data_IF_578753322732
#
_entry.id   IF_578753322732
#
_cell.length_a   1.000
_cell.length_b   1.000
_cell.length_c   1.000
_cell.angle_alpha   90.00
_cell.angle_beta   90.00
_cell.angle_gamma   90.00
#
_symmetry.space_group_name_H-M   'P 1'
#
loop_
_entity.id
_entity.type
_entity.pdbx_description
1 polymer ?
#
# COMPACT_ATOMS: atom_id res chain seq x y z
N UNK A 1 2.54 7.74 15.18
CA UNK A 1 2.19 7.17 14.06
C UNK A 1 0.65 7.18 13.94
N UNK A 2 -0.84 7.07 14.82
CA UNK A 2 -1.89 7.15 14.33
C UNK A 2 -2.25 8.92 13.20
N UNK A 3 -1.82 9.41 13.77
CA UNK A 3 -2.27 11.04 12.71
C UNK A 3 -1.20 10.50 11.04
N UNK A 4 -0.19 9.80 10.85
CA UNK A 4 0.30 9.17 9.96
C UNK A 4 -0.83 8.60 9.04
N UNK A 5 -0.94 7.42 10.10
CA UNK A 5 -2.41 6.66 8.91
C UNK A 5 -3.54 7.38 8.89
N UNK A 6 -3.50 8.61 9.39
CA UNK A 6 -5.29 9.58 8.71
C UNK A 6 -4.68 9.99 7.74
N UNK A 7 -3.66 10.94 7.63
CA UNK A 7 -3.17 11.60 6.79
C UNK A 7 -3.07 10.73 5.45
N UNK A 8 -2.46 9.71 5.79
CA UNK A 8 -1.71 8.84 4.18
C UNK A 8 -3.53 8.33 3.36
N UNK A 9 -4.45 7.70 4.30
CA UNK A 9 -5.23 7.04 4.35
C UNK A 9 -6.50 7.93 3.54
N UNK A 10 -6.37 9.58 3.93
CA UNK A 10 -7.01 10.82 3.97
C UNK A 10 -6.78 11.19 2.46
N UNK A 11 -5.44 11.12 2.21
CA UNK A 11 -4.88 11.41 1.02
C UNK A 11 -4.99 10.23 -0.03
N UNK A 12 -4.97 9.26 0.15
CA UNK A 12 -4.79 8.12 -0.67
C UNK A 12 -5.62 8.11 -1.24
N UNK A 13 -7.72 7.78 -0.91
CA UNK A 13 -8.47 8.19 -1.47
C UNK A 13 -9.82 8.88 -0.66
N UNK A 14 -10.34 9.83 -0.81
CA UNK A 14 -11.42 10.27 0.22
C UNK A 14 -12.84 9.50 0.58
N UNK A 15 -12.75 8.63 -0.51
CA UNK A 15 -14.12 7.63 -0.67
C UNK A 15 -13.78 6.08 -0.15
N UNK A 16 -13.45 6.50 1.10
CA UNK A 16 -12.64 4.54 1.69
C UNK A 16 -13.35 4.25 2.71
N UNK A 17 -14.28 3.19 2.41
CA UNK A 17 -14.90 2.26 3.35
C UNK A 17 -13.71 1.49 3.96
N UNK A 18 -14.33 0.98 5.14
CA UNK A 18 -13.13 -0.21 6.33
C UNK A 18 -14.43 -0.70 6.39
N UNK A 19 -13.90 -2.17 6.20
CA UNK A 19 -14.93 -3.07 6.18
C UNK A 19 -14.62 -4.12 7.47
N UNK A 20 -13.12 -4.30 7.62
CA UNK A 20 -12.53 -5.15 8.80
C UNK A 20 -11.52 -4.36 8.90
N UNK A 21 -10.68 -5.04 9.99
CA UNK A 21 -9.33 -4.68 10.24
C UNK A 21 -9.10 -6.00 11.46
N UNK A 22 -7.88 -6.04 11.10
CA UNK A 22 -6.87 -7.16 12.15
C UNK A 22 -5.81 -6.81 12.58
N UNK A 23 -5.25 -7.54 13.65
CA UNK A 23 -3.74 -7.39 14.39
C UNK A 23 -3.57 -9.03 14.92
N UNK A 24 -2.26 -9.25 14.19
CA UNK A 24 -1.54 -10.53 15.09
C UNK A 24 -1.00 -10.00 16.29
N UNK A 25 -1.17 -10.84 17.20
CA UNK A 25 -0.25 -10.73 18.81
C UNK A 25 0.60 -11.83 18.46
N UNK A 26 1.05 -12.34 17.80
CA UNK A 26 2.45 -13.52 18.02
C UNK A 26 2.78 -13.18 16.69
N UNK A 27 4.64 -13.34 16.89
CA UNK A 27 5.76 -12.55 16.22
C UNK A 27 5.63 -13.55 14.90
N UNK A 28 4.96 -14.67 14.56
CA UNK A 28 5.19 -15.69 13.70
C UNK A 28 3.43 -15.55 12.84
N UNK A 29 2.54 -14.38 13.12
CA UNK A 29 1.22 -14.14 12.80
C UNK A 29 0.35 -15.52 12.37
N UNK A 30 0.29 -16.23 13.35
CA UNK A 30 -0.43 -17.57 13.64
C UNK A 30 -2.15 -16.92 14.06
N UNK A 31 -1.76 -15.95 15.13
CA UNK A 31 -2.85 -15.34 15.69
C UNK A 31 -3.86 -14.63 15.88
N UNK A 32 -4.42 -14.06 14.77
CA UNK A 32 -4.97 -13.01 14.16
C UNK A 32 -6.41 -12.84 15.53
N UNK A 33 -6.47 -11.68 15.81
CA UNK A 33 -7.67 -10.91 16.38
C UNK A 33 -8.67 -10.32 15.08
N UNK A 34 -9.65 -10.52 14.37
CA UNK A 34 -10.58 -9.33 13.76
C UNK A 34 -11.68 -8.92 14.13
N UNK A 35 -11.84 -7.76 13.79
CA UNK A 35 -13.05 -6.87 13.63
C UNK A 35 -13.57 -6.17 12.81
N UNK A 36 -15.00 -6.29 12.53
CA UNK A 36 -15.56 -5.79 11.21
C UNK A 36 -16.23 -4.35 11.72
N UNK A 37 -15.94 -3.30 10.53
CA UNK A 37 -16.21 -1.56 10.19
C UNK A 37 -15.23 -0.95 11.10
N UNK A 38 -15.13 -0.07 11.12
CA UNK A 38 -14.18 1.47 11.10
C UNK A 38 -13.79 1.48 12.22
N UNK A 39 -11.83 1.08 11.38
CA UNK A 39 -10.94 1.74 12.88
C UNK A 39 -11.16 2.86 13.29
N UNK A 40 -12.28 3.22 14.58
CA UNK A 40 -12.16 4.22 15.90
C UNK A 40 -10.81 4.66 16.50
N UNK A 41 -10.20 3.16 17.02
CA UNK A 41 -8.82 3.34 17.23
C UNK A 41 -7.56 2.38 16.66
N UNK A 42 -6.47 3.01 16.64
CA UNK A 42 -5.73 2.58 15.22
C UNK A 42 -4.42 1.44 16.16
N UNK A 43 -4.32 2.25 17.59
CA UNK A 43 -3.40 1.43 18.47
C UNK A 43 -3.59 0.15 18.33
N UNK A 44 -4.10 -0.89 18.46
CA UNK A 44 -4.22 -2.47 18.30
C UNK A 44 -3.71 -2.76 17.01
N UNK A 45 -3.84 -1.79 15.89
CA UNK A 45 -3.11 -2.63 14.81
C UNK A 45 -0.98 -1.77 14.59
N UNK A 46 -0.95 -0.86 15.80
CA UNK A 46 0.45 0.09 15.62
C UNK A 46 1.14 -0.86 16.63
N UNK A 47 0.46 -1.49 17.71
CA UNK A 47 1.33 -2.16 19.06
C UNK A 47 1.17 -3.23 18.72
N UNK A 48 0.76 -4.14 17.76
CA UNK A 48 0.93 -5.97 17.66
C UNK A 48 1.92 -5.68 16.86
N UNK A 49 2.21 -7.09 16.42
CA UNK A 49 3.30 -7.49 15.45
C UNK A 49 2.87 -7.45 14.26
N UNK A 50 1.72 -7.72 13.71
CA UNK A 50 1.48 -7.25 12.30
C UNK A 50 -0.36 -6.70 12.62
N UNK A 51 -0.57 -5.26 11.42
CA UNK A 51 -1.91 -5.02 11.24
C UNK A 51 -2.37 -5.02 10.17
N UNK A 52 -3.40 -5.14 9.61
CA UNK A 52 -4.21 -5.30 8.34
C UNK A 52 -5.16 -4.74 8.63
N UNK A 53 -5.93 -3.84 7.64
CA UNK A 53 -7.28 -3.46 6.87
C UNK A 53 -8.07 -3.58 6.28
N UNK A 54 -8.61 -4.24 6.00
CA UNK A 54 -9.77 -4.53 4.44
C UNK A 54 -10.28 -3.32 3.76
N UNK A 55 -10.12 -2.76 2.88
CA UNK A 55 -10.52 -1.13 2.85
C UNK A 55 -11.75 -1.70 1.18
N UNK A 56 -12.17 -0.59 0.79
CA UNK A 56 -12.78 -0.40 -0.19
C UNK A 56 -13.08 0.95 -0.64
N UNK A 57 -12.45 1.21 -1.97
CA UNK A 57 -12.51 2.50 -2.64
C UNK A 57 -13.90 2.42 -3.51
N UNK A 58 -14.85 3.77 -3.29
CA UNK A 58 -16.15 3.77 -3.90
C UNK A 58 -15.63 4.99 -5.32
N UNK A 59 -15.51 4.06 -6.35
CA UNK A 59 -15.27 5.68 -7.43
C UNK A 59 -13.89 5.49 -7.69
N UNK A 60 -12.83 4.56 -7.51
CA UNK A 60 -11.32 5.13 -7.78
C UNK A 60 -11.22 4.68 -9.31
N UNK A 61 -10.64 6.28 -9.87
CA UNK A 61 -10.14 6.49 -11.40
C UNK A 61 -11.42 5.94 -12.60
N UNK A 62 -12.66 5.88 -12.28
CA UNK A 62 -13.79 5.22 -13.12
C UNK A 62 -14.17 4.04 -12.64
N UNK A 63 -13.59 3.43 -11.83
CA UNK A 63 -13.66 2.06 -10.98
C UNK A 63 -14.78 2.14 -10.27
N UNK A 64 -15.69 0.75 -10.39
CA UNK A 64 -16.77 0.92 -9.72
C UNK A 64 -16.45 -0.22 -8.24
N UNK A 65 -16.00 0.69 -6.66
CA UNK A 65 -15.78 -0.37 -5.61
C UNK A 65 -14.82 -1.39 -6.10
N UNK A 66 -13.63 -0.81 -5.62
CA UNK A 66 -11.88 -1.00 -5.53
C UNK A 66 -11.87 -1.62 -4.28
N UNK A 67 -11.81 -3.55 -3.85
CA UNK A 67 -11.92 -3.59 -2.78
C UNK A 67 -9.83 -3.40 -2.55
N UNK A 68 -9.39 -2.78 -1.63
CA UNK A 68 -7.81 -2.76 -1.24
C UNK A 68 -7.42 -3.35 -0.43
N UNK A 69 -6.48 -4.33 0.15
CA UNK A 69 -5.82 -4.38 1.45
C UNK A 69 -4.63 -3.15 1.40
N UNK A 70 -4.93 -2.94 2.91
CA UNK A 70 -4.25 -2.10 3.54
C UNK A 70 -3.27 -3.21 4.02
N UNK A 71 -1.85 -3.06 4.36
CA UNK A 71 -1.18 -3.83 5.03
C UNK A 71 -0.31 -3.18 6.45
N UNK A 72 0.29 -2.62 7.44
CA UNK A 72 1.07 -1.92 8.13
C UNK A 72 1.87 -2.63 8.32
N UNK A 73 3.38 -2.12 7.72
CA UNK A 73 4.45 -2.82 8.06
C UNK A 73 5.68 -1.95 9.12
N UNK A 74 6.33 -3.02 10.05
CA UNK A 74 7.36 -2.11 11.37
C UNK A 74 8.37 -2.99 10.75
N UNK A 75 9.13 -2.08 10.93
CA UNK A 75 10.45 -2.71 11.68
C UNK A 75 11.16 -1.78 12.69
N UNK A 76 12.10 -1.82 13.65
CA UNK A 76 12.46 -1.17 14.96
C UNK A 76 12.86 0.16 13.83
N UNK A 77 12.90 0.40 12.86
CA UNK A 77 13.51 1.85 12.55
C UNK A 77 12.42 2.33 11.92
N UNK A 78 11.75 1.54 11.07
CA UNK A 78 10.97 2.15 9.97
C UNK A 78 9.47 1.56 10.52
N UNK A 79 8.44 2.38 9.74
CA UNK A 79 7.15 2.12 9.47
C UNK A 79 6.49 2.70 7.78
N UNK A 80 5.71 1.69 7.80
CA UNK A 80 4.98 2.01 6.30
C UNK A 80 3.65 1.29 6.15
N UNK A 81 3.21 1.54 4.85
CA UNK A 81 1.94 1.20 4.70
C UNK A 81 2.39 0.33 3.10
N UNK A 82 1.43 -1.00 2.92
CA UNK A 82 1.40 -1.44 1.61
C UNK A 82 -0.12 -1.59 1.49
N UNK A 83 -0.60 -1.17 0.02
CA UNK A 83 -1.86 -1.37 -0.43
C UNK A 83 -1.47 -2.45 -1.76
N UNK A 84 -2.30 -3.23 -1.52
CA UNK A 84 -2.48 -4.58 -1.83
C UNK A 84 -3.67 -4.51 -2.86
N UNK A 85 -3.70 -4.38 -4.29
CA UNK A 85 -4.75 -4.16 -5.43
C UNK A 85 -5.18 -5.79 -5.72
N UNK A 86 -6.32 -5.85 -6.17
CA UNK A 86 -6.32 -7.19 -6.82
C UNK A 86 -6.35 -6.92 -7.95
N UNK A 87 -5.56 -7.18 -8.52
CA UNK A 87 -5.44 -7.29 -10.58
C UNK A 87 -6.99 -7.63 -10.98
N UNK A 88 -7.87 -8.66 -10.77
CA UNK A 88 -9.31 -8.76 -11.55
C UNK A 88 -10.25 -7.47 -11.14
N UNK A 89 -10.00 -6.68 -10.71
CA UNK A 89 -10.66 -5.36 -10.22
C UNK A 89 -9.70 -4.30 -11.01
N UNK A 90 -8.86 -4.55 -11.28
CA UNK A 90 -8.27 -3.45 -12.49
C UNK A 90 -8.49 -3.66 -13.81
N UNK A 91 -9.02 -4.87 -14.40
CA UNK A 91 -9.28 -5.45 -15.46
C UNK A 91 -9.40 -4.49 -16.46
N UNK A 92 -10.50 -3.63 -16.40
CA UNK A 92 -11.24 -2.29 -17.07
C UNK A 92 -10.01 -1.42 -17.59
N UNK A 93 -9.21 -1.67 -17.21
CA UNK A 93 -7.95 -0.52 -16.78
C UNK A 93 -6.73 -1.24 -18.12
N UNK A 94 -6.31 0.01 -18.77
CA UNK A 94 -4.88 -0.71 -19.23
C UNK A 94 -3.78 -0.76 -18.72
N UNK A 95 -2.79 -1.59 -18.90
CA UNK A 95 -1.68 -1.22 -18.16
C UNK A 95 -0.55 0.47 -17.70
N UNK A 96 -1.39 0.78 -18.81
CA UNK A 96 -0.44 2.14 -18.96
C UNK A 96 -1.62 3.08 -18.24
N UNK A 97 -2.73 3.00 -18.26
CA UNK A 97 -3.62 3.58 -17.48
C UNK A 97 -3.38 3.29 -15.88
N UNK A 98 -3.14 1.90 -15.80
CA UNK A 98 -2.79 1.41 -14.35
C UNK A 98 -1.63 2.21 -13.76
N UNK A 99 -0.73 2.40 -14.25
CA UNK A 99 0.69 3.06 -14.42
C UNK A 99 0.70 4.57 -14.12
N UNK A 100 -0.07 5.11 -14.70
CA UNK A 100 -0.84 6.37 -14.60
C UNK A 100 -1.03 6.81 -13.36
N UNK A 101 -2.30 5.80 -13.03
CA UNK A 101 -3.17 6.12 -11.52
C UNK A 101 -1.70 5.73 -10.64
N UNK A 102 -1.27 4.63 -10.73
CA UNK A 102 -0.54 4.48 -9.29
C UNK A 102 0.42 5.46 -9.12
N UNK A 103 1.22 6.14 -10.20
CA UNK A 103 2.19 7.16 -10.18
C UNK A 103 1.43 8.53 -9.75
N UNK A 104 0.35 8.98 -9.72
CA UNK A 104 -0.64 9.93 -9.09
C UNK A 104 -0.84 9.99 -7.88
N UNK A 105 -1.51 8.26 -7.58
CA UNK A 105 -1.81 7.85 -6.12
C UNK A 105 -0.37 8.05 -5.50
N UNK A 106 1.08 7.78 -5.66
CA UNK A 106 2.03 7.77 -4.81
C UNK A 106 2.44 9.12 -4.86
N UNK A 107 2.51 10.26 -5.77
CA UNK A 107 2.61 11.70 -5.72
C UNK A 107 2.29 12.06 -4.40
N UNK A 108 0.63 12.03 -4.90
CA UNK A 108 -0.40 12.09 -3.89
C UNK A 108 -0.06 12.17 -2.13
N UNK A 109 0.17 10.79 -2.12
CA UNK A 109 0.89 10.36 -1.08
C UNK A 109 2.22 11.05 -0.38
N UNK A 110 3.14 10.90 -1.21
CA UNK A 110 4.31 11.50 -0.93
C UNK A 110 3.75 13.05 -0.66
N UNK A 111 3.33 13.66 -1.47
CA UNK A 111 2.90 15.44 -1.31
C UNK A 111 2.90 15.74 -0.01
N UNK A 112 2.00 14.35 0.69
CA UNK A 112 0.59 14.70 2.18
C UNK A 112 1.54 14.23 3.14
N UNK A 113 2.77 13.71 2.74
CA UNK A 113 3.56 12.37 3.82
C UNK A 113 4.51 12.66 4.29
N UNK A 114 5.67 12.17 5.37
CA UNK A 114 6.50 12.44 6.13
C UNK A 114 7.01 11.16 5.42
N UNK A 115 6.60 10.47 4.39
CA UNK A 115 7.72 9.08 4.04
C UNK A 115 8.60 9.20 2.96
N UNK A 116 9.84 8.52 3.36
CA UNK A 116 10.96 8.50 3.05
C UNK A 116 11.23 7.82 1.62
N UNK A 117 9.59 7.21 1.43
CA UNK A 117 9.93 6.74 -0.30
C UNK A 117 8.49 6.10 -0.39
N UNK A 118 7.80 6.12 -1.20
CA UNK A 118 7.18 5.06 -2.13
C UNK A 118 7.24 4.30 -2.92
N UNK A 119 6.80 3.41 -3.51
CA UNK A 119 7.20 2.15 -4.25
C UNK A 119 5.72 1.49 -4.74
N UNK A 120 6.02 0.98 -6.10
CA UNK A 120 4.86 0.07 -6.85
C UNK A 120 5.91 -1.34 -7.34
N UNK A 121 5.08 -2.14 -6.99
CA UNK A 121 5.51 -3.79 -7.88
C UNK A 121 3.79 -3.83 -8.56
N UNK A 122 4.15 -4.71 -9.42
CA UNK A 122 3.46 -5.56 -10.25
C UNK A 122 3.74 -7.22 -10.12
N UNK A 123 4.86 -7.48 -10.11
CA UNK A 123 5.82 -8.65 -10.63
C UNK A 123 6.72 -9.21 -9.25
N UNK A 124 6.55 -8.24 -7.74
CA UNK A 124 7.00 -9.15 -6.69
C UNK A 124 7.04 -9.94 -6.60
N UNK A 125 8.47 -11.49 -7.33
CA UNK A 125 7.77 -12.48 -6.53
C UNK A 125 8.52 -12.89 -5.36
N UNK A 126 9.16 -11.73 -4.62
CA UNK A 126 9.65 -11.66 -3.63
C UNK A 126 9.13 -10.73 -2.80
N UNK A 127 8.35 -10.46 -1.81
CA UNK A 127 8.40 -9.21 -1.23
C UNK A 127 9.41 -8.67 -0.39
N UNK A 128 10.18 -7.87 -0.07
CA UNK A 128 11.47 -7.48 0.57
C UNK A 128 11.29 -6.22 1.45
N UNK A 129 11.77 -6.42 2.67
CA UNK A 129 11.54 -5.88 3.82
C UNK A 129 11.82 -4.12 3.41
N UNK A 130 11.16 -3.42 4.52
CA UNK A 130 11.63 -2.16 3.64
C UNK A 130 12.62 -1.38 3.95
N UNK A 131 13.53 -1.82 4.80
CA UNK A 131 15.20 -1.71 4.91
C UNK A 131 16.10 -1.84 3.73
N UNK A 132 15.66 -2.79 2.92
CA UNK A 132 16.08 -3.17 1.51
C UNK A 132 16.40 -2.49 0.60
N UNK A 133 16.72 -0.92 0.52
CA UNK A 133 16.47 -0.05 -0.21
C UNK A 133 17.65 -0.47 -1.87
N UNK A 134 18.31 -1.42 -1.47
CA UNK A 134 19.06 -1.34 -2.87
C UNK A 134 18.15 -2.19 -3.76
N UNK A 135 17.87 -3.48 -3.10
CA UNK A 135 16.99 -4.56 -4.42
C UNK A 135 15.75 -3.36 -4.43
N UNK A 136 14.77 -2.66 -3.44
CA UNK A 136 13.88 -2.03 -4.29
C UNK A 136 13.48 -1.08 -5.36
N UNK A 137 15.11 -0.30 -5.74
CA UNK A 137 15.46 -0.16 -6.80
C UNK A 137 16.00 -0.84 -8.36
N UNK A 138 15.96 -1.49 -8.21
CA UNK A 138 15.93 -2.36 -8.85
C UNK A 138 14.86 -3.45 -9.13
N UNK A 139 13.86 -3.93 -8.73
CA UNK A 139 13.10 -5.13 -8.39
C UNK A 139 11.21 -4.40 -8.57
N UNK A 140 11.00 -3.23 -8.43
CA UNK A 140 10.29 -2.31 -8.08
C UNK A 140 10.34 -1.74 -10.06
N UNK A 141 8.62 -1.46 -10.36
CA UNK A 141 8.62 -0.80 -11.44
C UNK A 141 8.29 0.35 -11.39
N UNK A 142 7.80 1.10 -10.35
CA UNK A 142 7.95 2.90 -9.49
C UNK A 142 8.92 3.08 -8.77
N UNK A 143 9.50 3.71 -8.43
CA UNK A 143 9.75 4.13 -6.96
C UNK A 143 9.87 5.74 -6.91
N UNK A 144 9.87 6.40 -5.94
CA UNK A 144 9.66 7.69 -5.20
C UNK A 144 10.37 7.59 -4.45
N UNK A 145 11.09 8.77 -4.49
CA UNK A 145 12.70 9.41 -3.27
C UNK A 145 12.19 10.76 -2.74
N UNK A 146 11.32 10.81 -1.36
CA UNK A 146 11.12 12.23 -0.84
C UNK A 146 12.12 13.26 -0.98
N UNK A 147 13.57 12.52 -0.14
CA UNK A 147 14.25 13.24 0.46
C UNK A 147 15.19 13.80 -1.25
N UNK A 148 14.56 13.71 -2.74
CA UNK A 148 15.45 13.81 -4.19
C UNK A 148 14.34 14.08 -5.04
N UNK A 149 13.11 14.12 -4.27
CA UNK A 149 11.75 14.16 -5.24
C UNK A 149 11.78 13.70 -6.47
N UNK A 150 12.68 12.57 -6.98
CA UNK A 150 12.98 12.09 -8.17
C UNK A 150 12.02 11.11 -8.10
N UNK A 151 11.02 11.17 -9.07
CA UNK A 151 10.40 9.67 -9.76
C UNK A 151 11.29 9.03 -10.78
N UNK A 152 11.35 8.01 -10.43
CA UNK A 152 12.18 6.76 -10.96
C UNK A 152 11.34 5.82 -11.34
N UNK A 153 10.80 5.78 -12.90
CA UNK A 153 10.05 4.42 -13.41
C UNK A 153 11.16 3.68 -13.94
N UNK A 154 11.73 2.39 -13.72
CA UNK A 154 12.04 1.26 -14.67
C UNK A 154 12.08 1.12 -15.38
N UNK A 155 12.26 0.65 -16.64
CA UNK A 155 11.89 0.48 -18.06
C UNK A 155 11.22 -0.56 -17.91
N UNK A 156 10.88 -1.49 -17.47
CA UNK A 156 9.96 -2.51 -16.91
C UNK A 156 8.68 -1.75 -16.84
N UNK A 157 7.73 -2.35 -18.14
CA UNK A 157 6.28 -2.12 -17.71
C UNK A 157 5.62 -2.58 -16.75
N UNK A 158 4.46 -2.26 -16.00
CA UNK A 158 3.93 -3.19 -15.38
C UNK A 158 2.71 -4.19 -16.14
N UNK A 159 3.97 -5.34 -16.31
CA UNK A 159 3.97 -6.23 -17.42
C UNK A 159 3.80 -7.21 -16.86
N UNK A 160 2.76 -8.02 -16.72
CA UNK A 160 2.79 -9.40 -16.71
C UNK A 160 2.37 -10.38 -15.31
N UNK A 161 1.75 -11.20 -15.74
CA UNK A 161 1.30 -12.11 -14.36
C UNK A 161 1.98 -13.25 -14.05
N UNK A 162 3.29 -13.18 -13.48
CA UNK A 162 3.55 -14.51 -12.88
C UNK A 162 2.03 -15.52 -12.28
N UNK A 163 1.82 -16.58 -13.26
CA UNK A 163 0.87 -17.49 -12.60
C UNK A 163 1.81 -18.10 -10.99
N UNK A 164 1.26 -17.81 -10.21
CA UNK A 164 1.60 -18.09 -8.72
C UNK A 164 0.42 -17.93 -8.04
#
# INVERSE_FOLDING_TARGET
MENAIRAVLGTFHPDIHYLRFGYATDPDGSQWIEKKGLVKDWSPLLDNYYGNASLVLTAYHGLLTVPVRMTIEKEPDCFGFQFGFREENLIPLTIDQQEAIFMKDMQRIADSSTALYAFCDFDAEIEHAITERKRINREYAIVYWTKQQAFSKNPWKIDGFTNR
#
